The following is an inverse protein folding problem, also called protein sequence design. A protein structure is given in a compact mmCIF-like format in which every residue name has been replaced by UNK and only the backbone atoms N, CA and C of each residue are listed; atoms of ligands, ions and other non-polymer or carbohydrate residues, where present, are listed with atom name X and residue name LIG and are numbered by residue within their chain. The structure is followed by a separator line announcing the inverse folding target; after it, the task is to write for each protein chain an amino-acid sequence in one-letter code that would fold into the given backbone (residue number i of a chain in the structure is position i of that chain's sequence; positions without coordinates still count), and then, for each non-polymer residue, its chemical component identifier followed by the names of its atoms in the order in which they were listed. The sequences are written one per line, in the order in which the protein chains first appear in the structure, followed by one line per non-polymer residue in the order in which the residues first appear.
data_IF_120187081160
#
_entry.id   IF_120187081160
#
_cell.length_a   1.000
_cell.length_b   1.000
_cell.length_c   1.000
_cell.angle_alpha   90.00
_cell.angle_beta   90.00
_cell.angle_gamma   90.00
#
_symmetry.space_group_name_H-M   'P 1'
#
loop_
_entity.id
_entity.type
_entity.pdbx_description
1 polymer ?
#
# COMPACT_ATOMS: atom_id res chain seq x y z
N UNK A 1 -68.49 -8.18 -24.86
CA UNK A 1 -67.36 -7.51 -25.00
C UNK A 1 -66.17 -7.24 -23.68
N UNK A 2 -65.74 -8.24 -24.22
CA UNK A 2 -64.29 -8.43 -22.99
C UNK A 2 -63.27 -7.83 -23.23
N UNK A 3 -62.88 -6.68 -22.78
CA UNK A 3 -61.87 -6.00 -22.67
C UNK A 3 -60.50 -6.63 -22.31
N UNK A 4 -59.48 -7.10 -22.45
CA UNK A 4 -58.16 -7.60 -22.36
C UNK A 4 -57.56 -6.07 -21.46
N UNK A 5 -57.05 -6.21 -20.54
CA UNK A 5 -56.09 -5.61 -19.88
C UNK A 5 -54.70 -6.20 -19.99
N UNK A 6 -53.70 -5.54 -20.48
CA UNK A 6 -52.59 -5.71 -21.01
C UNK A 6 -51.67 -5.08 -19.70
N UNK A 7 -51.03 -5.83 -18.99
CA UNK A 7 -49.78 -5.62 -18.06
C UNK A 7 -48.64 -5.66 -18.51
N UNK A 8 -48.37 -4.57 -18.87
CA UNK A 8 -46.55 -4.41 -18.95
C UNK A 8 -45.78 -4.69 -18.22
N UNK A 9 -44.99 -5.45 -17.78
CA UNK A 9 -43.78 -5.75 -16.88
C UNK A 9 -43.02 -5.32 -16.99
N UNK A 10 -42.62 -4.15 -16.32
CA UNK A 10 -41.15 -3.23 -17.15
C UNK A 10 -40.17 -4.28 -16.15
N UNK A 11 -39.49 -4.55 -17.08
CA UNK A 11 -38.24 -5.47 -16.64
C UNK A 11 -37.17 -4.72 -16.13
N UNK A 12 -37.20 -3.83 -14.92
CA UNK A 12 -36.05 -2.96 -14.27
C UNK A 12 -34.50 -3.80 -14.12
N UNK A 13 -33.89 -3.59 -15.66
CA UNK A 13 -32.08 -4.28 -15.52
C UNK A 13 -31.34 -3.34 -14.31
N UNK A 14 -30.94 -3.95 -13.45
CA UNK A 14 -30.05 -3.23 -12.48
C UNK A 14 -28.83 -3.39 -12.97
N UNK A 15 -28.09 -2.43 -13.38
CA UNK A 15 -26.60 -2.26 -14.29
C UNK A 15 -25.92 -2.22 -12.69
N UNK A 16 -25.32 -3.37 -12.17
CA UNK A 16 -24.40 -3.24 -11.04
C UNK A 16 -23.26 -2.89 -11.93
N UNK A 17 -22.89 -1.50 -11.65
CA UNK A 17 -21.48 -1.06 -11.91
C UNK A 17 -20.62 -1.51 -10.99
N UNK A 18 -19.88 -2.73 -11.01
CA UNK A 18 -18.62 -2.95 -10.23
C UNK A 18 -17.83 -1.69 -10.36
N UNK A 19 -17.46 -0.65 -9.78
CA UNK A 19 -16.53 0.46 -9.19
C UNK A 19 -15.41 -0.15 -9.01
N UNK A 20 -14.59 -0.94 -10.35
CA UNK A 20 -12.88 -1.41 -9.69
C UNK A 20 -12.40 -0.09 -9.17
N UNK A 21 -12.16 -0.11 -7.50
CA UNK A 21 -11.39 0.57 -6.81
C UNK A 21 -9.80 0.22 -7.84
N UNK A 22 -9.13 1.52 -8.86
CA UNK A 22 -8.03 1.71 -9.13
C UNK A 22 -7.39 1.64 -7.82
N UNK A 23 -6.36 1.21 -7.53
CA UNK A 23 -5.55 0.99 -6.66
C UNK A 23 -4.47 2.38 -6.25
N UNK A 24 -4.98 3.03 -5.27
CA UNK A 24 -4.48 4.30 -5.50
C UNK A 24 -2.58 5.05 -5.36
N UNK A 25 -2.14 3.42 -4.69
CA UNK A 25 -0.70 4.02 -4.72
C UNK A 25 -0.02 3.44 -5.98
N UNK A 26 -0.33 2.72 -7.15
CA UNK A 26 -0.39 2.89 -7.87
C UNK A 26 0.62 4.54 -9.03
N UNK A 27 1.94 4.30 -9.67
CA UNK A 27 2.24 5.51 -10.29
C UNK A 27 3.51 5.72 -9.35
N UNK A 28 4.07 6.92 -10.14
CA UNK A 28 5.54 8.23 -10.07
C UNK A 28 5.35 8.53 -8.29
N UNK A 29 6.29 8.12 -7.89
CA UNK A 29 6.19 9.07 -6.23
C UNK A 29 7.26 9.86 -5.63
N UNK A 30 7.57 11.18 -5.34
CA UNK A 30 8.56 11.83 -5.14
C UNK A 30 8.84 11.58 -3.86
N UNK A 31 10.17 11.36 -3.31
CA UNK A 31 10.75 10.87 -1.71
C UNK A 31 10.08 12.10 -1.03
N UNK A 32 9.55 12.57 -0.60
CA UNK A 32 9.45 13.75 0.72
C UNK A 32 9.57 13.97 2.24
N UNK A 33 9.87 12.52 2.76
CA UNK A 33 10.80 12.74 4.17
C UNK A 33 11.91 12.83 3.85
N UNK A 34 12.71 13.23 4.92
CA UNK A 34 14.12 12.93 4.61
C UNK A 34 14.90 11.74 4.78
N UNK A 35 14.34 10.84 5.41
CA UNK A 35 14.63 9.16 5.44
C UNK A 35 14.07 8.55 4.16
N UNK A 36 13.25 9.19 3.06
CA UNK A 36 12.92 8.39 1.57
C UNK A 36 14.06 9.24 0.77
N UNK A 37 14.41 10.39 1.37
CA UNK A 37 15.21 11.18 -0.12
C UNK A 37 16.56 11.00 0.56
N UNK A 38 16.91 10.46 1.69
CA UNK A 38 18.46 9.83 2.11
C UNK A 38 18.45 8.25 1.69
N UNK A 39 17.75 7.39 1.51
CA UNK A 39 17.62 6.21 1.44
C UNK A 39 16.90 5.39 -0.01
N UNK A 40 15.93 5.44 0.12
CA UNK A 40 14.54 5.04 -1.32
C UNK A 40 14.96 5.76 -2.29
N UNK A 41 15.33 7.22 -2.62
CA UNK A 41 15.10 8.05 -3.15
C UNK A 41 13.37 8.26 -3.85
N UNK A 42 12.89 8.50 -4.95
CA UNK A 42 11.78 8.13 -5.53
C UNK A 42 11.56 6.84 -5.87
N UNK A 43 9.86 6.38 -5.99
CA UNK A 43 9.33 5.17 -5.90
C UNK A 43 8.88 5.16 -7.29
N UNK A 44 8.46 4.39 -7.86
CA UNK A 44 7.54 4.18 -8.72
C UNK A 44 6.68 2.71 -8.65
N UNK A 45 5.19 2.47 -8.38
CA UNK A 45 4.88 1.68 -7.88
C UNK A 45 3.61 1.10 -9.20
N UNK A 46 4.06 -0.27 -9.46
CA UNK A 46 2.59 -1.26 -10.20
C UNK A 46 2.16 -2.30 -10.07
N UNK A 47 1.07 -3.26 -10.77
CA UNK A 47 0.57 -4.22 -9.95
C UNK A 47 1.43 -5.22 -9.44
N UNK A 48 2.58 -5.46 -10.03
CA UNK A 48 3.19 -6.38 -9.80
C UNK A 48 4.75 -6.00 -9.31
N UNK A 49 5.18 -4.97 -9.61
CA UNK A 49 6.21 -4.59 -9.12
C UNK A 49 6.50 -2.73 -8.57
N UNK A 50 7.57 -2.43 -7.91
CA UNK A 50 8.20 -1.80 -7.05
C UNK A 50 9.30 -1.50 -7.55
N UNK A 51 9.44 -0.03 -8.37
CA UNK A 51 11.17 0.21 -8.82
C UNK A 51 11.68 1.42 -7.20
N UNK A 52 12.61 1.22 -6.97
CA UNK A 52 13.38 2.04 -5.53
C UNK A 52 14.49 2.09 -5.95
N UNK A 53 15.18 3.76 -6.50
CA UNK A 53 15.96 3.90 -6.97
C UNK A 53 16.25 3.19 -8.07
N UNK A 54 15.29 3.25 -9.52
CA UNK A 54 15.72 2.68 -10.21
C UNK A 54 15.98 1.18 -10.50
N UNK A 55 16.19 0.17 -9.19
CA UNK A 55 15.94 -0.83 -9.36
C UNK A 55 15.04 -1.29 -8.90
N UNK A 56 14.33 -2.50 -10.15
CA UNK A 56 12.51 -3.09 -9.54
C UNK A 56 12.77 -4.29 -9.10
N UNK A 57 12.00 -4.12 -7.95
CA UNK A 57 11.59 -5.65 -7.36
C UNK A 57 10.18 -6.07 -7.82
N UNK A 58 10.14 -7.40 -7.75
CA UNK A 58 8.39 -7.90 -7.82
C UNK A 58 8.10 -7.59 -6.50
N UNK A 59 6.35 -7.87 -6.06
CA UNK A 59 5.46 -7.39 -5.50
C UNK A 59 4.69 -8.05 -5.65
N UNK A 60 4.00 -8.96 -4.40
CA UNK A 60 2.43 -9.28 -4.65
C UNK A 60 1.49 -8.88 -3.54
N UNK A 61 0.24 -8.32 -4.20
CA UNK A 61 -0.58 -7.24 -3.44
C UNK A 61 -1.27 -8.67 -2.59
N UNK A 62 -1.24 -8.71 -1.38
CA UNK A 62 -1.85 -9.77 -0.03
C UNK A 62 -3.53 -9.58 0.02
N UNK A 63 -3.63 -7.85 0.55
CA UNK A 63 -4.85 -7.74 1.10
C UNK A 63 -5.04 -6.30 1.29
N UNK A 64 -6.25 -5.37 1.47
CA UNK A 64 -5.78 -4.23 2.18
C UNK A 64 -5.94 -4.40 3.43
N UNK A 65 -5.33 -3.01 4.38
CA UNK A 65 -5.33 -3.11 5.74
C UNK A 65 -6.97 -2.59 5.80
N UNK A 66 -7.46 -3.12 7.16
CA UNK A 66 -8.68 -2.18 8.01
C UNK A 66 -8.35 -0.77 8.44
N UNK A 67 -9.34 -0.21 8.92
CA UNK A 67 -9.04 0.92 9.19
C UNK A 67 -7.92 0.69 11.16
N UNK A 68 -8.64 -0.20 11.48
CA UNK A 68 -7.48 -0.37 12.64
C UNK A 68 -5.94 -0.68 12.82
N UNK A 69 -5.95 -1.58 12.24
CA UNK A 69 -4.77 -1.43 11.21
C UNK A 69 -3.63 -0.46 10.59
N UNK A 70 -4.42 0.37 10.00
CA UNK A 70 -3.60 1.86 9.19
C UNK A 70 -3.38 2.52 10.38
N UNK A 71 -4.47 2.93 11.57
CA UNK A 71 -4.37 3.24 12.85
C UNK A 71 -2.86 2.67 13.47
N UNK A 72 -2.63 1.76 13.68
CA UNK A 72 -1.45 0.61 14.32
C UNK A 72 -0.27 1.24 13.46
N UNK A 73 -0.01 1.31 12.27
CA UNK A 73 1.05 1.38 11.71
C UNK A 73 1.53 2.96 11.40
N UNK A 74 0.36 3.97 10.94
CA UNK A 74 0.49 5.33 10.76
C UNK A 74 0.21 6.53 11.42
N UNK A 75 -0.68 5.58 12.30
CA UNK A 75 -1.47 6.84 13.28
C UNK A 75 -1.43 8.16 12.38
N UNK A 76 -2.37 8.19 11.28
CA UNK A 76 -2.51 9.00 10.54
C UNK A 76 -4.01 9.79 11.65
N UNK A 77 -3.93 11.81 11.30
CA UNK A 77 -4.45 12.78 12.00
C UNK A 77 -5.91 12.72 10.45
N UNK A 78 -6.40 12.22 9.71
CA UNK A 78 -7.45 11.64 9.39
C UNK A 78 -7.45 10.80 8.25
N UNK A 79 -8.30 9.71 7.68
CA UNK A 79 -8.38 8.62 7.20
C UNK A 79 -9.61 8.95 5.87
N UNK A 80 -9.94 10.39 5.65
CA UNK A 80 -10.99 10.10 4.75
C UNK A 80 -10.61 9.85 3.60
N UNK A 81 -10.70 8.89 2.63
CA UNK A 81 -10.57 8.80 1.29
C UNK A 81 -9.23 8.07 0.90
N UNK A 82 -8.67 7.67 2.59
CA UNK A 82 -7.28 6.87 2.55
C UNK A 82 -7.47 5.61 2.26
N UNK A 83 -6.71 5.19 1.53
CA UNK A 83 -6.42 3.45 1.09
C UNK A 83 -4.96 2.78 1.90
N UNK A 84 -5.14 1.44 2.45
CA UNK A 84 -4.14 0.77 2.62
C UNK A 84 -3.43 -0.46 2.17
N UNK A 85 -2.92 -1.04 1.74
CA UNK A 85 -2.30 -2.11 1.09
C UNK A 85 -1.00 -2.83 1.72
N UNK A 86 -1.25 -4.23 2.08
CA UNK A 86 -0.02 -4.94 2.09
C UNK A 86 0.24 -5.84 1.03
N UNK A 87 1.50 -6.05 0.86
CA UNK A 87 2.53 -6.38 -0.17
C UNK A 87 3.41 -7.12 0.47
N UNK A 88 3.86 -8.47 -0.67
CA UNK A 88 4.60 -9.39 -0.31
C UNK A 88 5.66 -8.69 -1.02
N UNK A 89 7.04 -8.24 -0.22
CA UNK A 89 8.32 -8.14 -1.13
C UNK A 89 9.90 -9.12 -1.19
N UNK A 90 10.37 -8.97 -1.77
CA UNK A 90 11.77 -9.72 -1.46
C UNK A 90 12.88 -9.04 -1.89
N UNK A 91 13.15 -8.33 -1.31
CA UNK A 91 14.46 -7.28 -0.98
C UNK A 91 15.58 -7.46 -0.45
N UNK A 92 16.67 -8.14 -1.05
CA UNK A 92 17.66 -8.76 0.19
C UNK A 92 18.54 -8.05 0.50
N UNK A 93 19.46 -8.00 1.91
CA UNK A 93 20.19 -6.99 3.19
C UNK A 93 21.22 -6.76 2.28
N UNK A 94 21.76 -7.44 1.16
CA UNK A 94 22.81 -6.68 0.42
C UNK A 94 22.72 -5.72 -0.49
N UNK A 95 21.31 -5.91 -0.87
CA UNK A 95 20.84 -4.28 -1.35
C UNK A 95 21.28 -3.30 -1.21
N UNK A 96 21.67 -2.45 -1.64
CA UNK A 96 22.43 -0.95 -1.38
C UNK A 96 21.52 -0.09 -1.85
N UNK A 97 20.69 0.84 -1.30
CA UNK A 97 20.12 2.27 -2.40
C UNK A 97 20.95 3.48 -1.92
N UNK A 98 20.57 4.75 -1.94
CA UNK A 98 20.89 5.89 -1.66
C UNK A 98 21.88 6.19 -0.71
N UNK A 99 23.05 6.10 -0.42
CA UNK A 99 24.36 6.81 0.19
C UNK A 99 24.82 4.98 0.85
N UNK A 100 24.58 4.00 0.65
CA UNK A 100 25.00 2.79 0.51
C UNK A 100 24.11 2.61 1.80
N UNK A 101 22.73 2.73 1.59
CA UNK A 101 22.00 2.43 3.08
C UNK A 101 20.70 1.64 2.65
N UNK A 102 21.03 0.26 3.52
CA UNK A 102 19.60 -0.74 3.11
C UNK A 102 18.60 -0.11 3.50
N UNK A 103 17.48 -0.98 3.40
CA UNK A 103 15.96 -0.64 4.29
C UNK A 103 16.22 -1.56 5.81
N UNK A 104 16.32 -2.46 5.70
CA UNK A 104 15.97 -3.42 6.82
C UNK A 104 17.52 -3.43 7.59
N UNK A 105 18.67 -3.32 7.38
CA UNK A 105 19.75 -3.10 8.04
C UNK A 105 20.44 -4.81 7.53
N UNK A 106 20.88 -5.88 8.70
CA UNK A 106 21.23 -7.12 7.47
C UNK A 106 20.38 -7.76 7.43
N UNK A 107 18.99 -7.45 7.86
CA UNK A 107 17.98 -8.51 7.32
C UNK A 107 17.35 -8.12 5.90
N UNK A 108 16.79 -8.78 5.23
CA UNK A 108 15.78 -9.26 4.11
C UNK A 108 14.73 -8.05 4.42
N UNK A 109 14.84 -7.35 3.43
CA UNK A 109 12.90 -7.06 3.64
C UNK A 109 11.74 -7.56 2.94
N UNK A 110 10.88 -8.79 3.92
CA UNK A 110 10.05 -9.39 3.48
C UNK A 110 8.19 -9.14 2.98
N UNK A 111 8.34 -7.74 3.68
CA UNK A 111 6.81 -7.19 3.50
C UNK A 111 7.00 -5.57 3.70
N UNK A 112 5.79 -4.97 2.66
CA UNK A 112 5.53 -3.61 2.59
C UNK A 112 4.06 -3.44 2.78
N UNK A 113 3.80 -2.39 3.50
CA UNK A 113 2.63 -1.62 3.71
C UNK A 113 2.37 -0.39 3.11
N UNK A 114 1.55 -0.02 2.24
CA UNK A 114 1.30 1.09 1.51
C UNK A 114 0.47 1.99 2.08
N UNK A 115 0.15 3.57 2.34
CA UNK A 115 -0.81 4.26 2.77
C UNK A 115 -1.36 5.49 1.92
N UNK A 116 -2.54 5.61 1.57
CA UNK A 116 -2.21 6.69 0.17
C UNK A 116 -3.22 7.31 0.77
N UNK A 117 -3.39 8.83 1.15
CA UNK A 117 -4.48 9.98 1.57
C UNK A 117 -4.26 11.02 0.50
N UNK A 118 -4.64 11.25 -0.77
CA UNK A 118 -4.83 12.31 -1.61
C UNK A 118 -3.55 12.27 -2.04
N UNK A 119 -2.75 13.23 -2.35
CA UNK A 119 -1.52 13.21 -2.61
C UNK A 119 -0.30 12.66 -2.20
N UNK A 120 -0.16 12.28 -0.96
CA UNK A 120 0.47 11.98 -0.42
C UNK A 120 0.47 10.59 0.18
N UNK A 121 1.50 9.85 -0.15
CA UNK A 121 1.64 8.27 0.73
C UNK A 121 2.87 7.60 1.51
N UNK A 122 2.47 6.78 2.53
CA UNK A 122 3.57 6.06 3.18
C UNK A 122 3.90 5.05 2.86
N UNK A 123 4.77 4.33 2.91
CA UNK A 123 5.32 3.22 2.90
C UNK A 123 5.83 2.68 3.98
N UNK A 124 5.53 1.78 4.44
CA UNK A 124 6.70 0.89 5.95
C UNK A 124 6.98 -0.45 5.25
N UNK A 125 8.26 -0.62 5.69
CA UNK A 125 8.62 -1.75 5.23
C UNK A 125 9.00 -3.13 7.01
N UNK A 126 8.81 -4.23 6.17
CA UNK A 126 9.27 -4.69 7.74
C UNK A 126 10.52 -6.10 7.05
N UNK A 127 10.99 -6.61 8.05
CA UNK A 127 11.55 -7.86 7.86
C UNK A 127 10.78 -9.13 8.45
N UNK A 128 11.04 -9.81 8.72
CA UNK A 128 10.85 -11.02 9.21
C UNK A 128 9.98 -11.77 7.93
N UNK A 129 9.87 -13.35 8.27
CA UNK A 129 9.41 -14.34 7.46
C UNK A 129 7.54 -14.04 7.52
N UNK A 130 7.42 -14.20 8.35
CA UNK A 130 5.41 -14.28 8.65
C UNK A 130 4.93 -12.66 8.70
N UNK A 131 3.95 -12.78 7.81
CA UNK A 131 3.38 -11.22 8.00
C UNK A 131 3.05 -10.57 9.55
N UNK A 132 3.68 -9.20 9.35
CA UNK A 132 3.65 -8.40 10.40
C UNK A 132 2.17 -8.24 10.95
N UNK A 133 2.02 -7.93 12.74
CA UNK A 133 0.55 -8.30 13.09
C UNK A 133 0.51 -6.79 13.55
N UNK A 134 -0.78 -6.10 12.76
CA UNK A 134 -0.57 -5.11 13.13
C UNK A 134 -2.02 -4.24 13.89
N UNK A 135 -1.50 -4.52 15.10
CA UNK A 135 -2.25 -3.95 16.43
C UNK A 135 -1.14 -3.15 17.39
N UNK A 136 -1.43 -2.16 17.89
CA UNK A 136 -0.41 -0.58 18.42
C UNK A 136 0.60 -1.21 19.15
N UNK A 137 0.24 -2.29 20.01
CA UNK A 137 1.01 -3.00 20.61
C UNK A 137 2.45 -3.46 19.92
N UNK A 138 1.94 -4.20 19.11
CA UNK A 138 3.09 -5.51 18.16
C UNK A 138 3.50 -4.11 17.28
N UNK A 139 3.14 -3.04 16.65
CA UNK A 139 4.00 -2.19 15.83
C UNK A 139 4.89 -1.41 17.00
N UNK A 140 4.47 -0.86 18.00
CA UNK A 140 5.13 -0.89 18.97
C UNK A 140 6.30 -1.08 19.63
N UNK A 141 6.80 -2.42 19.63
CA UNK A 141 7.57 -3.12 20.08
C UNK A 141 8.09 -4.43 19.31
N UNK A 142 7.73 -3.61 17.65
CA UNK A 142 8.15 -4.69 16.45
C UNK A 142 9.73 -4.45 16.25
N UNK A 143 10.40 -5.35 16.59
CA UNK A 143 11.85 -5.61 15.41
C UNK A 143 11.77 -5.90 14.38
N UNK A 144 10.59 -5.95 13.80
CA UNK A 144 10.96 -6.32 11.91
C UNK A 144 10.50 -5.23 11.11
N UNK A 145 9.80 -3.70 12.21
CA UNK A 145 9.26 -2.96 11.65
C UNK A 145 10.60 -1.95 10.87
N UNK A 146 11.33 -1.74 10.03
CA UNK A 146 12.62 -1.42 9.27
C UNK A 146 12.39 0.18 9.51
N UNK A 147 10.97 0.47 8.96
CA UNK A 147 10.91 2.34 8.77
C UNK A 147 9.93 2.54 8.01
N UNK A 148 9.00 4.35 7.89
CA UNK A 148 8.26 4.29 7.59
C UNK A 148 9.19 5.80 6.75
N UNK A 149 8.80 5.97 5.03
CA UNK A 149 8.88 6.46 4.33
C UNK A 149 7.67 7.25 3.58
N UNK A 150 8.30 8.62 3.62
CA UNK A 150 6.85 9.73 2.87
C UNK A 150 7.15 10.08 1.76
N UNK A 151 6.15 10.10 1.10
CA UNK A 151 6.11 10.30 -0.52
C UNK A 151 5.02 11.57 -1.04
N UNK A 152 5.35 12.10 -2.16
CA UNK A 152 4.32 13.23 -2.49
C UNK A 152 4.24 13.29 -4.10
N UNK A 153 3.00 13.21 -4.75
CA UNK A 153 2.63 13.08 -6.48
C UNK A 153 1.68 14.28 -6.38
#
# INVERSE_FOLDING_TARGET
MKRATLVRAVAGSVLIFCMMAVAQDKGYWRASSSTAQSITGDVALSDEKIAINLVTFTIAHIRALKPEEIMAVFNPDDMTGASASLYRVSIPASRKFLKKNSLCGSEDTQWMVTYVSGRAMKIAFFSGQKPPVFAPDAIANSTDLCGTFSYTR
#
